data_IF_417949903517
#
_entry.id   IF_417949903517
#
_cell.length_a   1.000
_cell.length_b   1.000
_cell.length_c   1.000
_cell.angle_alpha   90.00
_cell.angle_beta   90.00
_cell.angle_gamma   90.00
#
_symmetry.space_group_name_H-M   'P 1'
#
loop_
_entity.id
_entity.type
_entity.pdbx_description
1 polymer ?
#
# COMPACT_ATOMS: atom_id res chain seq x y z
N UNK A 1 -3.11 -4.47 -5.66
CA UNK A 1 -2.46 -3.57 -4.88
C UNK A 1 -1.62 -5.76 -4.43
N UNK A 2 0.12 -5.73 -3.61
CA UNK A 2 -0.38 -6.63 -2.95
C UNK A 2 -0.98 -6.45 -1.79
N UNK A 3 -1.37 -8.04 -1.64
CA UNK A 3 -2.54 -7.61 -0.81
C UNK A 3 -1.85 -6.90 1.11
N UNK A 4 -2.80 -6.81 1.55
CA UNK A 4 -2.50 -6.24 3.14
C UNK A 4 -1.44 -6.47 4.10
N UNK A 5 -1.20 -8.02 3.61
CA UNK A 5 -0.02 -9.15 4.30
C UNK A 5 0.78 -8.97 3.82
N UNK A 6 1.11 -8.80 2.53
CA UNK A 6 2.35 -8.38 1.85
C UNK A 6 3.28 -6.96 2.03
N UNK A 7 2.29 -6.12 2.05
CA UNK A 7 2.88 -5.06 2.48
C UNK A 7 3.32 -4.83 4.26
N UNK A 8 2.44 -5.80 4.80
CA UNK A 8 3.39 -5.57 6.28
C UNK A 8 4.26 -6.32 6.31
N UNK A 9 4.55 -7.61 5.35
CA UNK A 9 5.63 -8.38 5.23
C UNK A 9 6.81 -7.32 4.87
N UNK A 10 6.26 -7.26 4.23
CA UNK A 10 7.75 -5.80 2.97
C UNK A 10 7.99 -4.65 4.44
N UNK A 11 7.50 -4.38 5.02
CA UNK A 11 7.59 -3.25 6.22
C UNK A 11 8.75 -3.99 7.34
N UNK A 12 7.67 -4.82 7.55
CA UNK A 12 8.34 -5.91 8.70
C UNK A 12 9.84 -6.07 8.09
N UNK A 13 10.28 -6.40 7.13
CA UNK A 13 11.44 -7.12 7.12
C UNK A 13 12.01 -5.73 6.41
N UNK A 14 11.91 -4.40 5.85
CA UNK A 14 12.70 -3.76 5.35
C UNK A 14 12.73 -3.10 7.15
N UNK A 15 12.04 -2.80 8.29
CA UNK A 15 12.21 -2.25 9.41
C UNK A 15 13.50 -3.32 9.88
N UNK A 16 13.56 -4.60 9.86
CA UNK A 16 14.40 -5.58 10.18
C UNK A 16 15.58 -5.39 9.94
N UNK A 17 16.00 -5.19 8.13
CA UNK A 17 17.18 -5.28 7.72
C UNK A 17 17.92 -4.01 8.27
N UNK A 18 17.32 -2.76 8.72
CA UNK A 18 18.04 -1.39 8.97
C UNK A 18 18.97 -2.33 10.34
N UNK A 19 20.60 -1.47 10.27
CA UNK A 19 21.25 -1.45 11.11
C UNK A 19 20.52 -0.61 12.38
N UNK A 20 21.20 -0.84 13.70
CA UNK A 20 20.62 -0.02 14.71
C UNK A 20 21.29 0.94 14.62
N UNK A 21 20.27 2.24 14.22
CA UNK A 21 20.69 3.57 13.75
C UNK A 21 19.12 4.74 14.22
N UNK A 22 19.72 5.98 13.75
CA UNK A 22 18.53 6.24 14.50
C UNK A 22 16.94 6.73 13.69
N UNK A 23 17.33 6.29 12.27
CA UNK A 23 15.64 5.59 11.71
C UNK A 23 14.72 4.32 12.18
N UNK A 24 15.70 3.45 12.55
CA UNK A 24 15.25 2.16 13.26
C UNK A 24 14.60 2.75 15.13
N UNK A 25 15.49 3.47 15.68
CA UNK A 25 14.36 4.09 16.77
C UNK A 25 13.62 4.96 16.65
N UNK A 26 13.26 5.77 16.21
CA UNK A 26 12.22 6.47 15.32
C UNK A 26 11.39 5.56 14.74
N UNK A 27 10.89 4.56 13.97
CA UNK A 27 10.38 3.14 13.64
C UNK A 27 10.00 3.00 14.58
N UNK A 28 10.54 2.26 15.58
CA UNK A 28 10.58 1.58 16.75
C UNK A 28 9.48 1.97 17.40
N UNK A 29 9.82 3.18 18.14
CA UNK A 29 8.92 3.95 18.72
C UNK A 29 7.49 4.57 18.50
N UNK A 30 7.28 4.55 16.87
CA UNK A 30 6.07 4.95 16.39
C UNK A 30 5.71 3.56 15.37
N UNK A 31 5.74 2.81 16.02
CA UNK A 31 5.63 1.41 15.18
C UNK A 31 4.32 1.51 14.34
N UNK A 32 2.71 1.73 15.14
CA UNK A 32 1.59 2.03 14.83
C UNK A 32 1.69 2.97 13.91
N UNK A 33 2.02 4.20 13.91
CA UNK A 33 1.96 4.77 12.34
C UNK A 33 3.51 4.35 11.20
N UNK A 34 4.13 3.76 11.71
CA UNK A 34 4.89 2.72 10.60
C UNK A 34 3.94 2.25 9.69
N UNK A 35 3.69 1.27 10.50
CA UNK A 35 2.41 0.02 10.19
C UNK A 35 1.23 0.35 9.03
N UNK A 36 0.79 1.64 9.90
CA UNK A 36 -0.43 2.47 9.22
C UNK A 36 -0.15 2.53 8.04
N UNK A 37 1.29 3.37 7.88
CA UNK A 37 2.15 3.92 6.37
C UNK A 37 2.13 3.01 5.45
N UNK A 38 2.38 1.68 6.20
CA UNK A 38 2.79 0.56 5.31
C UNK A 38 1.37 0.24 4.23
N UNK A 39 0.33 0.55 4.70
CA UNK A 39 -0.86 0.16 4.13
C UNK A 39 -1.12 1.33 2.99
N UNK A 40 -0.25 2.20 3.21
CA UNK A 40 -0.24 3.61 1.73
C UNK A 40 -1.63 4.16 1.63
N UNK A 41 -1.91 4.53 0.78
CA UNK A 41 -3.16 4.84 0.26
C UNK A 41 -4.69 3.96 0.66
N UNK A 42 -4.19 2.69 0.80
CA UNK A 42 -5.15 1.74 0.10
C UNK A 42 -6.32 1.79 1.70
N UNK A 43 -6.31 2.64 2.45
CA UNK A 43 -7.02 3.03 3.81
C UNK A 43 -8.11 3.54 2.91
N UNK A 44 -8.12 4.45 1.80
CA UNK A 44 -9.13 5.26 1.08
C UNK A 44 -10.09 3.89 0.18
N UNK A 45 -10.14 3.22 0.22
CA UNK A 45 -9.90 1.93 -0.72
C UNK A 45 -11.36 1.02 0.79
N UNK A 46 -11.17 1.21 2.01
CA UNK A 46 -12.48 0.68 2.94
C UNK A 46 -12.99 1.66 3.24
N UNK A 47 -13.11 3.06 2.78
CA UNK A 47 -13.87 3.92 3.22
C UNK A 47 -15.28 3.75 2.09
N UNK A 48 -16.34 2.72 2.54
CA UNK A 48 -17.48 3.26 1.50
C UNK A 48 -18.32 4.42 0.93
N UNK A 49 -18.61 5.40 2.42
CA UNK A 49 -18.72 6.51 1.63
C UNK A 49 -18.07 7.47 0.62
N UNK A 50 -16.45 7.47 0.47
CA UNK A 50 -15.70 7.61 -0.66
C UNK A 50 -16.53 7.30 -1.70
N UNK A 51 -16.37 5.87 -1.51
CA UNK A 51 -16.27 4.66 -3.15
C UNK A 51 -17.52 4.72 -3.62
N UNK A 52 -18.72 5.72 -3.26
CA UNK A 52 -20.30 5.78 -3.38
C UNK A 52 -20.37 6.89 -4.02
N UNK A 53 -19.29 8.02 -4.08
CA UNK A 53 -19.99 9.28 -4.71
C UNK A 53 -19.62 8.96 -6.04
N UNK A 54 -20.71 9.27 -6.57
CA UNK A 54 -20.42 8.99 -8.19
C UNK A 54 -19.72 10.21 -8.66
N UNK A 55 -19.84 11.39 -8.21
CA UNK A 55 -19.01 12.72 -9.20
C UNK A 55 -17.38 12.56 -8.67
N UNK A 56 -17.12 11.63 -8.02
CA UNK A 56 -15.39 11.62 -7.35
C UNK A 56 -14.72 10.59 -7.21
N UNK A 57 -13.89 10.80 -8.22
CA UNK A 57 -13.09 9.68 -8.05
C UNK A 57 -11.92 9.32 -6.74
N UNK A 58 -12.22 7.99 -6.35
CA UNK A 58 -11.56 7.92 -4.89
C UNK A 58 -9.98 8.34 -4.68
N UNK A 59 -9.89 9.09 -3.51
CA UNK A 59 -8.67 9.89 -4.08
C UNK A 59 -7.84 8.94 -3.81
N UNK A 60 -7.64 7.90 -3.25
CA UNK A 60 -6.91 6.77 -3.04
C UNK A 60 -6.10 6.51 -4.89
N UNK A 61 -7.49 5.80 -5.45
CA UNK A 61 -6.70 6.33 -7.00
C UNK A 61 -6.23 6.52 -7.86
N UNK A 62 -6.29 8.39 -7.55
CA UNK A 62 -5.52 9.42 -8.22
C UNK A 62 -3.99 9.20 -7.50
N UNK A 63 -4.00 8.78 -5.81
CA UNK A 63 -2.55 8.80 -5.57
C UNK A 63 -2.05 7.23 -5.93
N UNK A 64 -2.69 6.22 -6.99
CA UNK A 64 -1.92 5.62 -7.34
C UNK A 64 -1.14 5.81 -8.62
N UNK A 65 -2.07 6.33 -9.64
CA UNK A 65 -1.48 6.81 -10.43
C UNK A 65 -1.03 8.31 -11.44
N UNK A 66 -0.98 9.25 -10.46
CA UNK A 66 -0.51 10.64 -10.69
C UNK A 66 0.29 11.21 -9.61
N UNK A 67 0.74 11.84 -9.66
CA UNK A 67 1.61 13.20 -9.07
C UNK A 67 2.32 12.63 -7.68
N UNK A 68 2.88 10.76 -7.92
CA UNK A 68 3.45 10.58 -6.89
C UNK A 68 4.36 11.38 -6.38
N UNK A 69 5.51 11.92 -7.86
CA UNK A 69 6.91 12.43 -6.69
C UNK A 69 6.16 13.46 -5.91
N UNK A 70 5.46 14.35 -6.54
CA UNK A 70 4.68 15.78 -5.82
C UNK A 70 3.93 15.43 -4.34
N UNK A 71 3.55 14.51 -4.39
CA UNK A 71 3.01 13.59 -3.08
C UNK A 71 4.19 14.12 -2.32
N UNK A 72 5.19 13.59 -2.40
CA UNK A 72 6.14 12.88 -1.61
C UNK A 72 6.98 14.09 -1.36
N UNK A 73 7.32 14.71 -2.19
CA UNK A 73 7.52 16.10 -1.84
C UNK A 73 7.02 17.25 -0.98
N UNK A 74 5.33 16.88 -1.25
CA UNK A 74 4.75 17.84 -0.44
C UNK A 74 5.15 17.37 0.82
N UNK A 75 5.30 16.31 1.71
CA UNK A 75 5.05 15.16 2.66
C UNK A 75 6.48 15.79 3.19
N UNK A 76 7.47 15.33 1.99
CA UNK A 76 9.39 16.34 3.03
C UNK A 76 9.35 17.26 3.31
N UNK A 77 8.52 18.14 2.91
CA UNK A 77 8.25 19.61 3.20
C UNK A 77 7.75 19.98 4.36
N UNK A 78 6.45 19.39 4.15
CA UNK A 78 5.47 19.61 5.43
C UNK A 78 6.21 19.03 6.78
N UNK A 79 7.28 17.44 6.77
CA UNK A 79 8.13 17.17 7.65
C UNK A 79 8.75 18.09 7.96
N UNK A 80 9.73 18.93 7.46
CA UNK A 80 10.54 19.51 7.45
C UNK A 80 10.16 20.45 8.80
N UNK A 81 9.47 21.65 8.30
CA UNK A 81 8.32 22.49 8.95
C UNK A 81 8.23 22.16 10.00
N UNK A 82 8.15 20.46 10.41
CA UNK A 82 7.38 20.59 12.25
C UNK A 82 8.14 20.89 13.22
N UNK A 83 7.95 21.98 13.73
CA UNK A 83 8.90 21.72 15.12
C UNK A 83 9.02 21.01 16.31
N UNK A 84 7.52 20.73 16.87
CA UNK A 84 7.50 19.55 17.72
C UNK A 84 8.40 18.42 17.16
N UNK A 85 9.20 17.62 17.88
CA UNK A 85 10.24 16.92 17.53
C UNK A 85 9.66 15.61 17.53
N UNK A 86 8.54 15.47 18.60
CA UNK A 86 7.35 14.02 18.74
C UNK A 86 6.59 14.16 17.34
N UNK A 87 6.12 15.04 16.72
CA UNK A 87 5.74 15.36 15.86
C UNK A 87 6.05 14.92 14.29
N UNK A 88 7.65 15.35 14.26
CA UNK A 88 8.32 15.14 13.08
C UNK A 88 8.99 13.67 12.81
N UNK A 89 8.88 13.01 14.38
CA UNK A 89 9.49 11.73 14.51
C UNK A 89 8.42 10.65 13.94
N UNK A 90 7.03 10.47 14.46
CA UNK A 90 5.71 10.81 14.49
C UNK A 90 5.40 10.99 12.62
N UNK A 91 5.91 11.55 12.31
CA UNK A 91 5.33 11.98 10.40
C UNK A 91 6.67 10.97 9.49
N UNK A 92 7.83 10.81 10.06
CA UNK A 92 9.17 10.42 9.78
C UNK A 92 8.82 8.68 9.56
N UNK A 93 8.47 8.22 10.87
CA UNK A 93 7.76 6.56 10.84
C UNK A 93 6.65 6.46 9.62
N UNK A 94 5.48 6.86 9.85
CA UNK A 94 4.58 6.66 8.82
C UNK A 94 5.06 7.11 7.40
N UNK A 95 5.76 8.13 7.19
CA UNK A 95 6.06 8.15 5.79
C UNK A 95 7.18 7.00 5.49
N UNK A 96 8.20 6.80 6.37
CA UNK A 96 8.96 5.50 5.88
C UNK A 96 8.24 4.21 5.30
N UNK A 97 7.14 3.98 6.49
CA UNK A 97 5.93 3.18 6.26
C UNK A 97 5.12 3.52 4.83
N UNK A 98 5.01 4.10 4.11
CA UNK A 98 4.41 4.61 3.35
C UNK A 98 4.89 4.28 1.59
N UNK A 99 6.39 4.79 2.00
CA UNK A 99 7.27 4.42 1.04
C UNK A 99 7.51 3.33 0.74
N UNK A 100 7.74 2.39 1.93
CA UNK A 100 7.37 0.69 1.81
C UNK A 100 6.48 0.26 0.56
N UNK A 101 4.89 0.96 0.94
CA UNK A 101 3.80 0.37 0.14
C UNK A 101 4.31 1.07 -1.45
N UNK A 102 4.11 2.42 -1.17
CA UNK A 102 4.64 2.40 -2.89
C UNK A 102 5.91 1.67 -3.16
N UNK A 103 7.17 1.27 -3.09
CA UNK A 103 8.07 0.60 -3.09
C UNK A 103 7.03 -0.86 -3.84
N UNK A 104 6.66 -1.76 -3.04
CA UNK A 104 6.05 -2.70 -2.94
C UNK A 104 4.81 -2.65 -4.34
N UNK A 105 4.26 -1.89 -4.31
CA UNK A 105 3.34 -1.52 -5.52
C UNK A 105 4.06 -1.26 -6.41
N UNK A 106 4.61 -0.54 -6.95
CA UNK A 106 5.21 -0.15 -7.96
C UNK A 106 6.06 -1.22 -9.02
N UNK A 107 6.81 -2.27 -8.06
CA UNK A 107 7.42 -3.37 -8.39
C UNK A 107 6.21 -4.65 -8.39
N UNK A 108 5.45 -4.69 -7.39
CA UNK A 108 5.02 -6.27 -7.58
C UNK A 108 3.38 -6.09 -8.62
N UNK A 109 3.18 -4.99 -8.35
CA UNK A 109 1.80 -5.22 -9.58
C UNK A 109 1.97 -5.17 -10.59
N UNK A 110 3.04 -4.98 -11.42
CA UNK A 110 3.07 -5.11 -13.19
C UNK A 110 2.42 -6.64 -13.05
N UNK A 111 3.64 -7.80 -11.91
CA UNK A 111 3.14 -8.95 -12.04
C UNK A 111 2.03 -9.28 -11.59
N UNK A 112 1.26 -8.66 -10.87
CA UNK A 112 -0.07 -9.38 -10.94
C UNK A 112 -1.26 -8.81 -11.94
N UNK A 113 -1.20 -7.49 -12.30
CA UNK A 113 -1.62 -7.76 -13.33
C UNK A 113 -1.30 -8.17 -14.63
N UNK A 114 -0.17 -8.51 -14.97
CA UNK A 114 0.52 -9.61 -16.10
C UNK A 114 -0.19 -11.16 -15.80
N UNK A 115 -0.14 -11.51 -14.45
CA UNK A 115 -0.46 -12.55 -14.29
C UNK A 115 -2.00 -12.81 -14.61
N UNK A 116 -3.32 -11.74 -13.86
CA UNK A 116 -4.60 -12.25 -14.36
C UNK A 116 -4.73 -11.63 -15.61
N UNK A 117 -4.07 -11.30 -16.72
CA UNK A 117 -4.22 -11.27 -17.96
C UNK A 117 -5.21 -10.01 -18.04
N UNK A 118 -4.61 -9.03 -17.18
CA UNK A 118 -5.31 -8.05 -17.08
C UNK A 118 -5.66 -7.31 -18.49
N UNK A 119 -6.89 -6.75 -18.99
CA UNK A 119 -7.14 -5.85 -20.28
C UNK A 119 -7.09 -4.31 -20.24
N UNK A 120 -6.17 -3.43 -20.23
CA UNK A 120 -6.40 -2.20 -20.03
C UNK A 120 -7.53 -1.22 -20.81
N UNK A 121 -7.72 -2.19 -22.12
CA UNK A 121 -8.63 -1.84 -23.27
C UNK A 121 -10.01 -2.16 -22.71
N UNK A 122 -10.06 -3.10 -22.02
CA UNK A 122 -11.31 -3.60 -21.22
C UNK A 122 -11.51 -3.97 -20.04
N UNK A 123 -11.11 -3.32 -19.19
CA UNK A 123 -11.17 -3.52 -17.68
C UNK A 123 -12.87 -3.50 -17.56
N UNK A 124 -12.90 -5.12 -16.92
CA UNK A 124 -14.02 -5.71 -16.69
C UNK A 124 -13.93 -5.98 -15.17
N UNK A 125 -15.34 -6.63 -14.65
CA UNK A 125 -15.14 -6.75 -12.63
C UNK A 125 -14.78 -7.98 -12.89
N UNK A 126 -14.24 -8.51 -13.60
CA UNK A 126 -13.57 -10.42 -13.72
C UNK A 126 -12.21 -9.92 -13.13
N UNK A 127 -11.53 -8.87 -13.91
CA UNK A 127 -10.46 -8.58 -13.64
C UNK A 127 -10.22 -8.32 -11.83
N UNK A 128 -11.17 -7.42 -11.56
CA UNK A 128 -11.20 -6.86 -10.06
C UNK A 128 -10.97 -8.31 -9.26
N UNK A 129 -12.31 -9.46 -9.25
CA UNK A 129 -12.01 -10.40 -8.48
C UNK A 129 -10.97 -11.42 -8.85
N UNK A 130 -10.51 -11.68 -10.42
CA UNK A 130 -9.07 -12.47 -10.47
C UNK A 130 -7.76 -11.60 -9.58
N UNK A 131 -8.09 -10.22 -9.33
CA UNK A 131 -6.81 -9.47 -8.78
C UNK A 131 -6.93 -10.11 -6.88
N UNK A 132 -8.08 -9.70 -6.41
CA UNK A 132 -8.18 -9.72 -5.41
C UNK A 132 -7.62 -11.41 -4.90
N UNK A 133 -8.04 -12.36 -5.38
CA UNK A 133 -7.74 -13.50 -4.99
C UNK A 133 -6.41 -13.95 -5.59
N UNK A 134 -5.87 -13.56 -6.55
CA UNK A 134 -3.96 -13.54 -6.82
C UNK A 134 -3.09 -12.97 -5.33
N UNK A 135 -3.62 -11.65 -5.52
CA UNK A 135 -3.42 -10.76 -3.99
C UNK A 135 -3.45 -11.81 -2.79
N UNK A 136 -4.86 -12.64 -2.56
CA UNK A 136 -4.91 -13.30 -1.03
C UNK A 136 -4.07 -14.46 -1.32
N UNK A 137 -3.89 -14.99 -2.55
CA UNK A 137 -3.08 -16.68 -2.11
C UNK A 137 -1.44 -15.58 -2.00
N UNK A 138 -1.29 -15.18 -2.80
CA UNK A 138 0.47 -14.28 -2.94
C UNK A 138 0.49 -14.16 -1.09
N UNK A 139 -0.11 -12.85 -0.70
CA UNK A 139 -0.58 -13.00 1.42
C UNK A 139 -0.67 -13.58 1.85
N UNK A 140 -1.23 -15.27 1.72
CA UNK A 140 -1.21 -16.92 2.54
C UNK A 140 0.02 -17.35 2.27
N UNK A 141 0.50 -17.40 1.33
CA UNK A 141 1.98 -17.68 1.18
C UNK A 141 2.75 -17.26 2.16
N UNK A 142 2.83 -15.98 1.62
CA UNK A 142 4.03 -15.09 2.37
C UNK A 142 3.88 -15.02 3.70
N UNK A 143 2.79 -15.30 4.23
CA UNK A 143 2.38 -14.88 5.53
C UNK A 143 2.79 -16.41 6.07
N UNK A 144 2.83 -17.15 5.48
CA UNK A 144 3.05 -18.67 6.02
C UNK A 144 4.48 -18.93 6.00
N UNK A 145 5.36 -18.76 5.13
CA UNK A 145 6.45 -18.34 4.37
C UNK A 145 7.60 -17.82 5.66
N UNK A 146 7.31 -16.34 6.03
CA UNK A 146 7.59 -15.33 6.77
C UNK A 146 7.03 -15.59 8.28
N UNK A 147 6.03 -15.98 8.74
CA UNK A 147 5.58 -15.91 10.29
C UNK A 147 4.94 -16.60 10.76
N UNK A 148 4.93 -18.13 10.03
CA UNK A 148 4.62 -19.49 10.05
C UNK A 148 2.98 -19.15 10.58
N UNK A 149 2.29 -18.69 9.81
CA UNK A 149 0.90 -18.16 10.46
C UNK A 149 0.27 -18.51 9.35
N UNK A 150 -1.30 -19.02 9.50
CA UNK A 150 -1.98 -19.39 8.77
C UNK A 150 -2.81 -17.52 8.55
N UNK A 151 -3.66 -17.42 7.45
CA UNK A 151 -4.34 -16.08 7.27
C UNK A 151 -4.99 -15.88 8.97
N UNK A 152 -6.27 -16.95 9.00
CA UNK A 152 -6.94 -16.96 10.36
C UNK A 152 -6.23 -16.44 11.53
N UNK A 153 -5.12 -17.32 11.83
CA UNK A 153 -3.95 -16.58 12.92
C UNK A 153 -3.14 -15.19 12.92
N UNK A 154 -3.03 -14.59 11.93
CA UNK A 154 -3.26 -13.42 12.16
C UNK A 154 -3.92 -11.98 11.98
N UNK A 155 -3.78 -11.62 13.08
CA UNK A 155 -5.01 -10.28 13.16
C UNK A 155 -4.08 -8.70 12.60
N UNK A 156 -4.74 -8.54 11.47
CA UNK A 156 -4.51 -7.48 10.71
C UNK A 156 -4.85 -6.36 11.87
N UNK A 157 -5.76 -6.32 11.78
CA UNK A 157 -6.02 -5.33 12.79
C UNK A 157 -5.56 -4.80 13.71
N UNK A 158 -4.51 -5.13 15.07
CA UNK A 158 -3.78 -5.53 15.38
C UNK A 158 -2.45 -5.03 15.28
N UNK A 159 -2.40 -4.45 13.72
CA UNK A 159 -0.72 -3.94 13.22
C UNK A 159 -1.46 -2.81 13.05
N UNK A 160 -2.63 -1.96 13.44
CA UNK A 160 -2.94 -0.61 13.15
C UNK A 160 -3.68 -0.26 14.50
N UNK A 161 -3.01 0.23 15.27
CA UNK A 161 -3.45 0.13 16.82
C UNK A 161 -2.74 1.66 17.17
N UNK A 162 -3.08 2.74 16.83
CA UNK A 162 -2.79 4.61 16.70
C UNK A 162 -3.79 4.56 18.11
N UNK A 163 -3.05 5.03 19.18
CA UNK A 163 -3.89 6.28 19.87
C UNK A 163 -4.25 7.66 19.28
N UNK A 164 -5.19 8.33 19.97
CA UNK A 164 -6.18 8.97 19.70
C UNK A 164 -4.96 10.41 19.23
N UNK A 165 -4.22 10.80 20.16
CA UNK A 165 -2.90 11.89 19.67
C UNK A 165 -2.55 11.63 18.32
N UNK A 166 -2.15 10.40 17.79
CA UNK A 166 -1.24 9.86 16.72
C UNK A 166 -2.60 10.29 15.90
N UNK A 167 -3.58 9.18 16.16
CA UNK A 167 -4.86 9.47 14.82
C UNK A 167 -5.02 10.81 14.55
N UNK A 168 -5.30 11.77 15.46
CA UNK A 168 -5.58 13.08 14.96
C UNK A 168 -4.28 13.90 14.64
N UNK A 169 -3.24 13.54 14.50
CA UNK A 169 -1.85 14.16 14.12
C UNK A 169 -1.77 13.51 12.73
N UNK A 170 -1.78 12.51 12.63
CA UNK A 170 -1.55 12.07 11.22
C UNK A 170 -2.64 12.11 10.20
N UNK A 171 -3.86 12.51 10.57
CA UNK A 171 -4.87 12.53 9.99
C UNK A 171 -5.26 14.36 9.47
N UNK A 172 -4.24 15.11 10.27
CA UNK A 172 -4.22 16.18 9.83
C UNK A 172 -3.05 16.51 8.86
N UNK A 173 -2.28 16.07 9.36
CA UNK A 173 -0.52 15.83 7.73
C UNK A 173 -0.94 15.25 7.04
N UNK A 174 -2.04 14.17 6.65
CA UNK A 174 -2.24 13.72 5.38
C UNK A 174 -3.16 14.64 4.78
N UNK A 175 -4.53 15.02 5.43
CA UNK A 175 -5.46 15.81 4.56
C UNK A 175 -4.88 16.84 4.05
N UNK A 176 -3.63 17.60 4.52
CA UNK A 176 -2.95 18.51 4.22
C UNK A 176 -1.84 18.08 3.25
N UNK A 177 -1.03 17.12 2.87
CA UNK A 177 -0.72 17.18 2.19
C UNK A 177 -1.00 16.55 0.79
N UNK A 178 -2.41 15.66 1.29
CA UNK A 178 -3.28 15.28 0.15
C UNK A 178 -4.12 16.43 -0.68
N UNK A 179 -4.57 17.21 -0.17
CA UNK A 179 -5.11 18.50 -0.70
C UNK A 179 -4.12 19.26 -1.18
N UNK A 180 -2.85 19.28 -0.85
CA UNK A 180 -1.77 20.27 -1.41
C UNK A 180 -1.35 19.67 -3.05
N UNK A 181 -1.66 18.96 -2.63
CA UNK A 181 -0.92 17.59 -4.23
C UNK A 181 -2.22 17.49 -5.25
N UNK A 182 -3.31 17.25 -4.62
CA UNK A 182 -4.41 17.03 -5.66
C UNK A 182 -5.42 17.64 -5.48
N UNK A 183 -5.80 18.68 -5.04
CA UNK A 183 -6.76 19.57 -4.70
C UNK A 183 -6.96 20.41 -6.58
N UNK A 184 -5.79 20.47 -6.75
CA UNK A 184 -5.79 21.48 -8.10
C UNK A 184 -6.47 20.22 -9.16
N UNK A 185 -6.10 19.54 -8.94
CA UNK A 185 -6.87 17.94 -10.09
C UNK A 185 -8.34 17.99 -9.62
N UNK A 186 -9.06 18.12 -8.54
CA UNK A 186 -10.07 17.37 -7.94
C UNK A 186 -10.58 18.76 -7.99
N UNK A 187 -10.30 19.84 -7.83
CA UNK A 187 -11.28 21.09 -7.71
C UNK A 187 -12.51 21.27 -8.67
N UNK A 188 -12.61 21.11 -10.44
CA UNK A 188 -13.83 20.96 -10.55
C UNK A 188 -14.73 20.35 -10.01
N UNK A 189 -14.86 19.27 -8.75
CA UNK A 189 -15.79 18.63 -8.03
C UNK A 189 -15.80 19.04 -6.47
N UNK A 190 -15.09 20.16 -6.64
CA UNK A 190 -14.75 20.70 -5.15
C UNK A 190 -14.67 19.54 -3.49
N UNK A 191 -14.20 18.42 -4.95
CA UNK A 191 -13.77 17.55 -3.18
C UNK A 191 -12.57 17.87 -2.93
N UNK A 192 -12.40 18.31 -0.98
CA UNK A 192 -10.92 18.26 -0.21
C UNK A 192 -11.53 17.11 0.97
N UNK A 193 -9.96 16.19 0.90
CA UNK A 193 -9.97 15.66 2.39
C UNK A 193 -9.53 16.33 3.54
N UNK A 194 -10.90 15.81 4.42
CA UNK A 194 -11.06 16.57 5.66
C UNK A 194 -9.84 15.48 6.57
N UNK A 195 -9.94 15.67 7.85
CA UNK A 195 -8.96 15.02 8.65
C UNK A 195 -9.99 13.96 9.71
N UNK A 196 -11.13 14.29 9.24
CA UNK A 196 -12.47 13.28 9.90
C UNK A 196 -12.55 12.36 8.60
N UNK A 197 -12.41 12.57 7.51
CA UNK A 197 -12.58 11.38 6.22
C UNK A 197 -11.16 10.55 6.33
N UNK A 198 -9.94 11.11 6.95
CA UNK A 198 -8.91 10.02 6.96
C UNK A 198 -9.13 9.33 8.33
N UNK A 199 -9.55 10.11 9.40
CA UNK A 199 -9.79 9.13 10.47
C UNK A 199 -10.62 8.11 10.44
N UNK A 200 -11.83 8.35 9.44
CA UNK A 200 -12.72 7.38 9.06
C UNK A 200 -12.57 6.09 8.85
N UNK A 201 -11.29 6.55 7.31
CA UNK A 201 -10.71 5.47 6.77
C UNK A 201 -9.96 4.74 7.95
N UNK A 202 -8.82 5.11 8.40
CA UNK A 202 -8.16 4.39 9.37
C UNK A 202 -9.22 3.40 10.42
N UNK A 203 -10.23 3.70 10.92
CA UNK A 203 -11.42 2.74 11.17
C UNK A 203 -11.89 1.99 10.37
N UNK A 204 -12.14 2.19 9.04
CA UNK A 204 -12.66 1.39 8.03
C UNK A 204 -11.96 0.50 7.60
N UNK A 205 -10.76 0.36 7.05
CA UNK A 205 -9.38 -0.30 7.01
C UNK A 205 -9.41 -1.95 8.22
N UNK A 206 -9.31 -0.98 9.74
CA UNK A 206 -9.35 -1.86 10.86
C UNK A 206 -10.76 -2.67 10.74
N UNK A 207 -11.76 -2.25 10.93
CA UNK A 207 -12.79 -2.93 10.45
C UNK A 207 -13.27 -4.27 9.41
N UNK A 208 -12.48 -3.85 7.78
CA UNK A 208 -12.68 -4.14 6.92
C UNK A 208 -11.74 -5.43 7.24
N UNK A 209 -10.52 -5.55 7.98
CA UNK A 209 -9.34 -6.75 8.34
C UNK A 209 -10.25 -7.48 9.28
N UNK A 210 -10.97 -6.82 10.12
CA UNK A 210 -11.48 -7.93 11.36
C UNK A 210 -12.73 -8.91 10.16
N UNK A 211 -13.39 -8.15 9.62
CA UNK A 211 -14.86 -8.77 8.70
C UNK A 211 -14.43 -9.58 7.63
N UNK A 212 -12.91 -8.93 6.53
CA UNK A 212 -12.83 -9.84 6.06
C UNK A 212 -12.13 -11.33 5.80
N UNK A 213 -11.49 -11.95 7.35
CA UNK A 213 -11.05 -12.78 7.93
C UNK A 213 -12.25 -14.18 7.83
N UNK A 214 -12.05 -15.35 7.29
CA UNK A 214 -12.98 -16.58 7.02
C UNK A 214 -12.02 -17.93 6.91
N UNK A 215 -11.74 -18.07 8.76
CA UNK A 215 -10.81 -19.73 8.85
C UNK A 215 -11.85 -20.65 8.50
N UNK A 216 -13.37 -20.74 8.30
CA UNK A 216 -14.03 -21.76 7.65
C UNK A 216 -14.11 -22.06 6.45
N UNK A 217 -14.00 -20.88 5.84
CA UNK A 217 -14.32 -20.77 4.03
C UNK A 217 -15.93 -20.68 4.26
N UNK A 218 -16.68 -21.13 5.19
CA UNK A 218 -18.16 -20.10 4.85
C UNK A 218 -18.69 -19.56 4.62
N UNK A 219 -18.28 -18.20 5.62
CA UNK A 219 -18.69 -17.08 4.88
C UNK A 219 -18.43 -16.80 3.55
N UNK A 220 -17.14 -16.69 3.06
CA UNK A 220 -16.89 -17.00 1.60
C UNK A 220 -17.85 -17.63 0.93
N UNK A 221 -18.08 -18.88 0.99
CA UNK A 221 -18.87 -19.29 0.17
C UNK A 221 -20.33 -18.82 0.08
N UNK A 222 -20.71 -18.45 1.45
CA UNK A 222 -22.21 -18.19 1.51
C UNK A 222 -22.35 -16.62 0.73
N UNK A 223 -21.86 -16.40 1.19
CA UNK A 223 -21.54 -14.30 0.03
C UNK A 223 -21.16 -14.82 -1.51
N UNK A 224 -20.61 -15.80 -1.69
CA UNK A 224 -20.04 -16.23 -3.33
C UNK A 224 -21.43 -16.57 -3.73
N UNK A 225 -21.81 -17.47 -3.18
CA UNK A 225 -23.59 -17.85 -3.43
C UNK A 225 -24.71 -16.78 -3.74
N UNK A 226 -24.69 -15.70 -2.62
CA UNK A 226 -25.60 -14.63 -3.26
C UNK A 226 -25.02 -13.87 -4.23
N UNK A 227 -23.68 -13.38 -4.54
CA UNK A 227 -23.04 -12.97 -5.56
C UNK A 227 -23.46 -13.52 -7.23
N UNK A 228 -22.97 -14.90 -7.06
CA UNK A 228 -23.82 -15.50 -8.24
C UNK A 228 -24.72 -15.54 -8.54
N UNK A 229 -25.79 -14.73 -7.50
CA UNK A 229 -27.36 -14.38 -8.37
C UNK A 229 -27.33 -13.26 -9.21
N UNK A 230 -26.40 -12.51 -8.82
CA UNK A 230 -26.97 -10.69 -8.91
C UNK A 230 -25.34 -10.52 -10.01
N UNK A 231 -24.35 -11.00 -9.65
CA UNK A 231 -23.25 -10.92 -10.65
C UNK A 231 -22.76 -11.89 -11.63
N UNK A 232 -22.22 -11.88 -12.24
CA UNK A 232 -21.54 -12.40 -13.44
C UNK A 232 -19.89 -13.05 -12.82
N UNK A 233 -19.40 -12.49 -11.93
CA UNK A 233 -18.02 -12.52 -11.36
C UNK A 233 -17.65 -11.89 -10.11
N UNK A 234 -17.40 -12.83 -8.65
CA UNK A 234 -17.39 -12.66 -7.82
C UNK A 234 -16.53 -10.91 -7.55
N UNK A 235 -16.66 -10.49 -6.61
CA UNK A 235 -16.23 -8.80 -6.09
C UNK A 235 -15.80 -9.19 -4.90
N UNK A 236 -17.18 -9.04 -4.06
CA UNK A 236 -17.06 -9.15 -2.39
C UNK A 236 -16.20 -10.26 -1.80
N UNK A 237 -16.78 -11.65 -2.17
CA UNK A 237 -16.36 -12.79 -1.60
C UNK A 237 -14.67 -13.20 -2.19
N UNK A 238 -14.25 -12.06 -3.33
CA UNK A 238 -12.80 -12.45 -3.64
C UNK A 238 -11.95 -11.91 -3.02
N UNK A 239 -12.68 -11.03 -2.24
CA UNK A 239 -11.84 -9.96 -1.14
C UNK A 239 -11.72 -10.60 0.55
N UNK A 240 -12.40 -11.88 0.42
CA UNK A 240 -12.33 -12.70 1.94
C UNK A 240 -11.34 -13.64 1.80
N UNK A 241 -10.36 -13.38 2.70
CA UNK A 241 -8.85 -13.83 2.96
C UNK A 241 -9.48 -15.60 3.62
N UNK A 242 -8.97 -16.24 3.49
CA UNK A 242 -9.22 -18.06 3.82
C UNK A 242 -7.93 -18.62 4.01
N UNK A 243 -7.80 -19.67 4.68
CA UNK A 243 -6.60 -20.20 5.07
C UNK A 243 -6.25 -21.37 3.88
N UNK A 244 -7.11 -21.29 3.15
CA UNK A 244 -7.06 -22.44 1.56
C UNK A 244 -6.39 -21.80 0.89
N UNK A 245 -5.34 -22.45 0.15
CA UNK A 245 -4.83 -21.59 -1.28
C UNK A 245 -4.36 -22.42 -2.11
N UNK A 246 -4.43 -22.23 -2.91
CA UNK A 246 -4.99 -23.33 -4.40
C UNK A 246 -3.51 -24.02 -4.80
N UNK A 247 -2.72 -22.97 -5.70
CA UNK A 247 -1.19 -23.54 -6.24
C UNK A 247 -0.70 -22.09 -5.82
N UNK A 248 0.60 -22.68 -4.88
CA UNK A 248 1.57 -22.31 -4.74
C UNK A 248 2.66 -21.63 -6.19
N UNK A 249 2.84 -22.50 -6.85
CA UNK A 249 4.08 -22.72 -7.66
C UNK A 249 3.26 -21.46 -8.72
N UNK A 250 2.25 -22.01 -8.71
CA UNK A 250 1.67 -21.36 -10.27
C UNK A 250 1.08 -19.49 -9.14
N UNK A 251 0.95 -19.07 -8.18
CA UNK A 251 0.23 -17.89 -7.39
C UNK A 251 2.14 -17.07 -7.54
N UNK A 252 3.19 -18.09 -7.19
CA UNK A 252 4.01 -17.04 -7.30
C UNK A 252 4.63 -17.35 -8.67
N UNK A 253 4.47 -17.57 -9.74
CA UNK A 253 5.54 -18.15 -10.62
C UNK A 253 6.23 -18.44 -10.66
N UNK A 254 6.91 -19.79 -9.77
CA UNK A 254 8.09 -20.56 -9.88
C UNK A 254 8.66 -21.28 -10.54
N UNK A 255 7.85 -21.40 -12.04
CA UNK A 255 8.07 -21.77 -12.79
C UNK A 255 9.24 -20.62 -13.68
N UNK A 256 8.72 -19.60 -13.65
CA UNK A 256 9.58 -18.37 -14.33
C UNK A 256 8.64 -18.60 -15.91
N UNK A 257 8.18 -18.67 -15.99
CA UNK A 257 6.85 -18.35 -17.13
C UNK A 257 6.76 -16.64 -17.20
N UNK A 258 7.01 -16.90 -18.77
CA UNK A 258 6.27 -14.98 -18.94
C UNK A 258 5.72 -14.85 -18.63
N UNK A 259 5.32 -13.34 -18.17
CA UNK A 259 4.20 -12.16 -18.08
C UNK A 259 4.63 -11.19 -18.97
N UNK A 260 3.99 -9.98 -18.91
CA UNK A 260 3.55 -8.84 -19.49
C UNK A 260 2.82 -7.98 -18.85
N UNK A 261 3.55 -6.75 -18.75
CA UNK A 261 3.19 -5.54 -18.28
C UNK A 261 2.08 -5.38 -19.19
N UNK A 262 0.42 -5.18 -18.80
CA UNK A 262 -0.40 -4.70 -19.57
C UNK A 262 -0.55 -3.42 -20.29
N UNK A 263 0.04 -2.26 -19.43
CA UNK A 263 0.44 -1.07 -19.83
C UNK A 263 1.69 -0.84 -20.83
N UNK A 264 2.81 -2.00 -20.79
CA UNK A 264 3.19 -1.53 -21.80
C UNK A 264 3.75 -3.15 -22.47
N UNK A 265 3.09 -3.24 -23.31
CA UNK A 265 2.92 -5.06 -23.80
C UNK A 265 4.98 -5.60 -23.86
N UNK A 266 5.50 -4.05 -24.48
CA UNK A 266 7.31 -4.73 -25.09
C UNK A 266 7.64 -5.04 -23.78
N UNK A 267 7.55 -4.29 -22.43
CA UNK A 267 7.81 -5.11 -21.13
C UNK A 267 7.06 -6.51 -21.21
N UNK A 268 8.30 -7.24 -21.18
CA UNK A 268 8.33 -9.10 -20.91
C UNK A 268 9.01 -9.35 -19.48
N UNK A 269 8.34 -10.04 -18.76
CA UNK A 269 9.47 -10.47 -17.54
C UNK A 269 8.98 -11.82 -17.26
N UNK A 270 10.52 -12.98 -16.94
CA UNK A 270 9.74 -14.14 -16.25
C UNK A 270 10.19 -13.87 -14.56
N UNK A 271 10.12 -13.10 -14.23
CA UNK A 271 10.53 -12.77 -12.79
C UNK A 271 9.16 -13.32 -11.65
N UNK A 272 9.37 -14.76 -10.93
CA UNK A 272 8.94 -14.84 -9.73
C UNK A 272 8.26 -13.52 -8.81
N UNK A 273 7.44 -13.87 -8.08
CA UNK A 273 6.94 -12.44 -7.03
C UNK A 273 7.96 -12.61 -6.09
N UNK A 274 8.53 -13.84 -5.83
CA UNK A 274 9.68 -13.59 -4.44
C UNK A 274 10.70 -12.99 -5.01
N UNK A 275 11.19 -12.81 -6.84
CA UNK A 275 12.20 -11.82 -6.94
C UNK A 275 11.87 -10.60 -7.02
N UNK A 276 10.66 -10.11 -7.26
CA UNK A 276 10.10 -9.29 -6.76
C UNK A 276 9.55 -8.55 -5.64
N UNK A 277 9.63 -9.48 -4.91
CA UNK A 277 9.44 -9.03 -3.55
C UNK A 277 11.30 -8.63 -2.55
N UNK A 278 12.11 -9.27 -3.43
CA UNK A 278 13.28 -9.40 -3.03
C UNK A 278 14.02 -7.98 -3.41
N UNK A 279 13.22 -8.04 -4.62
CA UNK A 279 13.92 -5.89 -5.37
C UNK A 279 13.17 -5.32 -4.75
N UNK A 280 12.02 -5.27 -3.73
CA UNK A 280 11.17 -4.33 -3.26
C UNK A 280 12.06 -4.05 -1.67
N UNK A 281 12.52 -5.24 -1.06
CA UNK A 281 13.19 -5.06 -0.09
C UNK A 281 14.45 -4.38 -0.36
N UNK A 282 15.24 -4.47 -1.63
CA UNK A 282 16.76 -4.26 -1.65
C UNK A 282 16.17 -2.72 -2.13
N UNK A 283 15.23 -2.22 -2.58
CA UNK A 283 15.17 -0.69 -3.23
C UNK A 283 14.56 -0.04 -1.89
N UNK A 284 13.77 -0.63 -0.60
CA UNK A 284 13.31 0.11 0.88
C UNK A 284 14.93 -0.02 1.54
N UNK A 285 15.51 -0.61 1.41
CA UNK A 285 16.90 -0.48 1.72
C UNK A 285 18.19 0.84 1.62
N UNK A 286 17.77 0.50 -0.09
CA UNK A 286 18.20 1.52 -0.30
C UNK A 286 17.58 3.22 0.15
N UNK A 287 16.62 3.54 0.20
CA UNK A 287 16.37 4.87 0.72
C UNK A 287 16.06 4.89 2.21
N UNK A 288 15.71 4.19 2.55
CA UNK A 288 16.47 3.85 4.03
C UNK A 288 17.49 4.29 4.77
N UNK A 289 18.44 3.85 3.89
CA UNK A 289 19.64 4.32 4.09
C UNK A 289 19.79 5.79 3.63
N UNK A 290 19.24 6.26 2.90
CA UNK A 290 19.27 7.52 2.27
C UNK A 290 18.47 8.65 3.45
N UNK A 291 17.59 8.23 3.95
CA UNK A 291 16.38 8.77 5.05
C UNK A 291 17.18 8.71 6.15
N UNK A 292 18.11 7.24 6.76
CA UNK A 292 18.47 7.67 8.12
C UNK A 292 19.86 8.30 7.63
N UNK A 293 20.79 8.99 6.54
CA UNK A 293 21.65 9.44 6.50
C UNK A 293 21.16 11.42 6.37
N UNK A 294 20.36 11.33 6.04
CA UNK A 294 20.05 12.84 6.14
C UNK A 294 19.22 13.07 7.59
N UNK A 295 18.70 12.22 8.30
CA UNK A 295 17.69 12.35 9.87
C UNK A 295 18.98 12.63 10.82
N UNK A 296 20.38 11.93 10.59
CA UNK A 296 21.28 11.76 11.69
C UNK A 296 22.23 12.83 11.76
N UNK A 297 22.55 13.48 10.12
CA UNK A 297 23.14 14.92 10.15
C UNK A 297 22.39 15.87 11.26
N UNK A 298 21.54 15.81 11.92
CA UNK A 298 21.22 17.03 12.51
C UNK A 298 20.71 18.23 12.26
N UNK A 299 21.10 18.34 10.36
CA UNK A 299 20.60 20.23 9.57
C UNK A 299 18.98 19.74 9.52
N UNK A 300 18.12 20.86 9.68
CA UNK A 300 17.06 20.64 9.25
C UNK A 300 17.33 20.10 7.16
N UNK A 301 16.12 19.36 7.18
CA UNK A 301 15.72 18.60 5.96
C UNK A 301 15.89 19.99 4.97
N UNK A 302 16.40 20.42 3.67
CA UNK A 302 16.74 21.23 3.05
C UNK A 302 16.06 20.63 1.27
N UNK A 303 15.75 21.46 0.36
CA UNK A 303 15.52 20.98 -1.10
C UNK A 303 15.86 20.04 -1.66
N UNK A 304 17.93 20.44 -1.71
CA UNK A 304 18.69 19.31 -1.93
C UNK A 304 18.45 17.63 -1.44
N UNK A 305 18.01 17.47 -0.30
CA UNK A 305 17.65 16.17 0.21
C UNK A 305 16.38 15.89 -0.34
N UNK A 306 15.47 16.50 -0.48
CA UNK A 306 13.62 16.15 -1.29
C UNK A 306 14.75 15.73 -2.38
N UNK A 307 15.54 16.23 -2.84
CA UNK A 307 15.46 16.05 -4.60
C UNK A 307 16.53 14.37 -4.55
N UNK A 308 16.95 14.26 -3.38
CA UNK A 308 17.98 13.35 -3.11
C UNK A 308 17.02 11.87 -2.93
N UNK A 309 15.95 12.39 -2.20
CA UNK A 309 15.24 11.52 -2.09
C UNK A 309 14.21 10.84 -3.34
N UNK A 310 13.82 12.06 -3.54
CA UNK A 310 12.79 11.89 -5.16
C UNK A 310 13.43 11.17 -6.28
N UNK A 311 14.86 11.38 -6.60
CA UNK A 311 15.32 10.46 -7.12
C UNK A 311 16.03 9.17 -7.21
N UNK A 312 15.72 8.69 -5.84
CA UNK A 312 16.03 7.60 -5.54
C UNK A 312 14.33 7.10 -5.87
N UNK A 313 13.77 7.89 -4.90
CA UNK A 313 12.61 7.07 -5.41
C UNK A 313 11.85 7.10 -6.88
N UNK A 314 11.83 7.76 -7.32
CA UNK A 314 11.50 7.78 -8.64
C UNK A 314 10.28 7.91 -8.43
N UNK A 315 9.30 8.53 -9.84
CA UNK A 315 8.02 8.95 -9.71
C UNK A 315 7.30 7.79 -10.82
N UNK A 316 6.65 6.73 -9.91
CA UNK A 316 6.36 5.63 -11.05
C UNK A 316 4.55 5.23 -10.31
N UNK A 317 3.90 5.07 -11.65
CA UNK A 317 2.46 4.20 -10.89
C UNK A 317 2.43 3.28 -10.27
N UNK A 318 2.20 3.12 -9.06
CA UNK A 318 1.45 2.10 -8.23
C UNK A 318 1.33 0.73 -8.90
N UNK A 319 0.63 1.06 -10.39
CA UNK A 319 -0.29 0.02 -11.03
C UNK A 319 0.71 -0.93 -12.14
N UNK A 320 1.01 0.14 -12.97
CA UNK A 320 1.73 0.35 -14.19
C UNK A 320 3.72 -0.25 -13.82
N UNK A 321 3.91 0.26 -12.81
CA UNK A 321 5.47 0.58 -13.10
C UNK A 321 6.20 1.72 -13.94
N UNK A 322 5.24 2.05 -14.68
CA UNK A 322 5.62 3.02 -15.14
C UNK A 322 5.96 4.26 -14.56
N UNK A 323 6.86 5.44 -15.58
CA UNK A 323 6.67 6.59 -15.28
C UNK A 323 5.73 7.59 -14.96
N UNK A 324 5.28 8.41 -14.22
CA UNK A 324 3.99 8.84 -13.97
C UNK A 324 4.81 10.40 -13.74
N UNK A 325 3.99 11.46 -14.29
CA UNK A 325 3.93 12.77 -13.60
C UNK A 325 3.71 13.02 -12.40
#
# INVERSE_FOLDING_TARGET
MPGFTTHYIIGMKAYNDLKNNQLKHIIAKYRWLYQLGVQGPDIFFYNIPILRHRDYRNVGSYMHEAHVGDFFRCCLAHISQIRSRQQKEQAIAYFCGFLCHYIGDYICHPFVYGRIGYDIDNPSTKHHGKHAFLENEIDAILLKKYKHKKPSEFNQAATICLNGQETQFISRFLASCINETYYPITYRNNFQVTPAMIHRSILAIRFGCRTLSDKSGRKKHHIERVESIFLKNPVASAKIVTDTISDHRESLNLSHQVWVNPWKKSLASTASFVDLFHQALMKCSQVYYLLNEIISSQVPMEEQDFHRILQELGSYSYHSGLPVK
#
